data_IF_499118445200
#
_entry.id   IF_499118445200
#
_cell.length_a   1.000
_cell.length_b   1.000
_cell.length_c   1.000
_cell.angle_alpha   90.00
_cell.angle_beta   90.00
_cell.angle_gamma   90.00
#
_symmetry.space_group_name_H-M   'P 1'
#
loop_
_entity.id
_entity.type
_entity.pdbx_description
1 polymer ?
#
# COMPACT_ATOMS: atom_id res chain seq x y z
N UNK A 1 -60.85 40.46 -37.88
CA UNK A 1 -61.66 41.80 -39.28
C UNK A 1 -63.41 42.59 -38.49
N UNK A 2 -63.83 41.45 -37.67
CA UNK A 2 -65.25 42.43 -37.47
C UNK A 2 -65.24 42.83 -36.67
N UNK A 3 -64.61 43.66 -35.52
CA UNK A 3 -64.34 44.97 -34.65
C UNK A 3 -64.20 46.12 -35.02
N UNK A 4 -64.09 46.98 -36.50
CA UNK A 4 -64.35 48.36 -36.78
C UNK A 4 -65.47 48.19 -37.18
N UNK A 5 -66.28 47.62 -37.38
CA UNK A 5 -67.34 47.94 -37.93
C UNK A 5 -68.83 48.34 -36.74
N UNK A 6 -68.22 48.00 -35.41
CA UNK A 6 -69.62 48.06 -34.61
C UNK A 6 -69.33 49.76 -34.20
N UNK A 7 -67.74 49.75 -34.37
CA UNK A 7 -67.50 50.96 -33.85
C UNK A 7 -68.29 52.06 -34.33
N UNK A 8 -68.78 52.08 -35.45
CA UNK A 8 -69.35 53.58 -35.66
C UNK A 8 -70.83 53.03 -36.07
N UNK A 9 -71.67 52.47 -35.36
CA UNK A 9 -73.20 51.81 -35.71
C UNK A 9 -73.63 53.11 -34.89
N UNK A 10 -74.79 54.20 -35.64
CA UNK A 10 -75.30 54.97 -34.91
C UNK A 10 -76.03 55.14 -33.81
N UNK A 11 -76.71 53.55 -33.45
CA UNK A 11 -76.74 53.27 -32.00
C UNK A 11 -76.17 53.29 -31.02
N UNK A 12 -74.85 52.58 -31.51
CA UNK A 12 -73.94 52.33 -30.62
C UNK A 12 -73.52 53.64 -29.85
N UNK A 13 -73.17 54.93 -31.06
CA UNK A 13 -72.52 55.94 -30.60
C UNK A 13 -73.47 56.45 -29.71
N UNK A 14 -74.68 56.44 -30.11
CA UNK A 14 -75.55 57.03 -29.02
C UNK A 14 -75.87 56.93 -27.62
N UNK A 15 -75.62 55.56 -27.85
CA UNK A 15 -75.77 55.52 -26.50
C UNK A 15 -73.95 55.05 -25.78
N UNK A 16 -73.19 55.27 -26.37
CA UNK A 16 -72.19 55.90 -25.81
C UNK A 16 -71.60 57.20 -25.30
N UNK A 17 -72.38 57.85 -26.36
CA UNK A 17 -72.58 59.43 -26.01
C UNK A 17 -73.35 59.39 -24.46
N UNK A 18 -74.52 59.23 -24.70
CA UNK A 18 -75.29 58.67 -23.09
C UNK A 18 -74.45 58.51 -22.07
N UNK A 19 -74.00 57.03 -22.22
CA UNK A 19 -72.89 56.68 -21.15
C UNK A 19 -71.75 57.41 -20.60
N UNK A 20 -71.13 58.21 -21.77
CA UNK A 20 -70.00 59.39 -21.43
C UNK A 20 -70.31 60.78 -20.64
N UNK A 21 -72.00 60.82 -21.02
CA UNK A 21 -72.34 62.40 -20.51
C UNK A 21 -72.73 61.78 -18.69
N UNK A 22 -72.94 60.79 -18.75
CA UNK A 22 -73.65 60.82 -17.22
C UNK A 22 -72.27 59.70 -16.31
N UNK A 23 -71.12 59.43 -17.27
CA UNK A 23 -69.79 59.33 -16.41
C UNK A 23 -69.40 61.10 -16.16
N UNK A 24 -68.91 61.74 -17.29
CA UNK A 24 -68.78 63.27 -16.83
C UNK A 24 -69.79 63.94 -15.95
N UNK A 25 -70.63 63.78 -15.47
CA UNK A 25 -72.07 64.27 -14.95
C UNK A 25 -71.53 63.89 -13.57
N UNK A 26 -71.06 62.64 -12.89
CA UNK A 26 -71.01 61.68 -11.99
C UNK A 26 -69.47 62.08 -11.42
N UNK A 27 -68.61 62.18 -12.64
CA UNK A 27 -67.40 62.40 -12.49
C UNK A 27 -66.75 64.17 -11.96
N UNK A 28 -67.68 64.91 -12.67
CA UNK A 28 -68.06 66.42 -11.87
C UNK A 28 -68.44 66.69 -10.92
N UNK A 29 -69.38 65.66 -10.60
CA UNK A 29 -70.42 65.75 -9.23
C UNK A 29 -69.45 65.76 -8.00
N UNK A 30 -68.58 64.82 -8.39
CA UNK A 30 -67.63 64.31 -6.84
C UNK A 30 -66.58 66.11 -6.59
N UNK A 31 -66.86 66.14 -5.59
CA UNK A 31 -66.14 67.37 -5.88
C UNK A 31 -64.59 67.25 -5.53
N UNK A 32 -64.21 65.87 -4.93
CA UNK A 32 -62.57 65.93 -5.13
C UNK A 32 -61.97 65.16 -6.17
N UNK A 33 -62.63 64.41 -7.18
CA UNK A 33 -62.67 64.41 -7.74
C UNK A 33 -62.61 65.26 -9.42
N UNK A 34 -63.13 66.42 -9.15
CA UNK A 34 -63.36 67.38 -9.95
C UNK A 34 -62.15 68.29 -9.98
N UNK A 35 -61.24 68.40 -8.64
CA UNK A 35 -60.05 68.98 -8.34
C UNK A 35 -58.87 68.36 -8.53
N UNK A 36 -59.29 67.16 -9.01
CA UNK A 36 -57.45 65.96 -9.60
C UNK A 36 -56.83 66.59 -10.66
N UNK A 37 -55.54 66.47 -10.53
CA UNK A 37 -55.16 66.90 -11.84
C UNK A 37 -55.38 66.48 -13.13
N UNK A 38 -55.55 65.36 -12.94
CA UNK A 38 -56.15 64.50 -14.40
C UNK A 38 -57.75 64.77 -15.16
N UNK A 39 -58.07 65.36 -14.18
CA UNK A 39 -59.83 65.70 -14.60
C UNK A 39 -59.63 67.17 -15.02
N UNK A 40 -58.65 67.86 -14.23
CA UNK A 40 -58.50 69.44 -14.73
C UNK A 40 -57.97 69.75 -16.22
N UNK A 41 -56.95 69.18 -16.07
CA UNK A 41 -56.16 68.82 -17.49
C UNK A 41 -56.94 68.40 -18.81
N UNK A 42 -58.15 67.26 -18.75
CA UNK A 42 -58.65 66.40 -19.16
C UNK A 42 -59.94 67.47 -19.97
N UNK A 43 -60.60 68.20 -19.26
CA UNK A 43 -61.53 69.24 -19.04
C UNK A 43 -60.90 70.69 -19.48
N UNK A 44 -59.61 70.89 -19.28
CA UNK A 44 -58.95 72.02 -19.61
C UNK A 44 -60.14 73.52 -18.56
N UNK A 45 -59.81 72.58 -17.17
CA UNK A 45 -60.90 73.51 -16.36
C UNK A 45 -60.24 74.94 -16.37
N UNK A 46 -58.83 74.82 -15.93
CA UNK A 46 -58.23 75.92 -15.45
C UNK A 46 -57.45 76.66 -16.47
N UNK A 47 -58.02 75.99 -17.95
CA UNK A 47 -57.45 77.09 -19.09
C UNK A 47 -58.45 76.44 -20.27
N UNK A 48 -59.65 77.16 -20.20
CA UNK A 48 -61.10 76.87 -21.32
C UNK A 48 -60.74 77.28 -22.39
N UNK A 49 -60.98 75.81 -23.92
CA UNK A 49 -60.43 76.62 -25.11
C UNK A 49 -61.62 77.74 -25.66
N UNK A 50 -60.82 78.79 -26.24
CA UNK A 50 -61.40 79.83 -26.99
C UNK A 50 -62.56 79.19 -28.34
N UNK A 51 -63.51 79.94 -28.54
CA UNK A 51 -64.32 79.51 -29.52
C UNK A 51 -63.85 79.54 -30.80
N UNK A 52 -62.61 79.86 -31.23
CA UNK A 52 -61.90 80.01 -32.16
C UNK A 52 -60.47 79.28 -31.90
N UNK A 53 -59.60 78.63 -31.06
CA UNK A 53 -59.10 77.48 -31.25
C UNK A 53 -59.38 76.09 -31.52
N UNK A 54 -58.39 75.98 -32.45
CA UNK A 54 -58.32 74.75 -33.56
C UNK A 54 -58.48 73.34 -32.52
N UNK A 55 -58.85 72.18 -33.58
CA UNK A 55 -58.98 70.98 -32.40
C UNK A 55 -57.38 70.63 -32.39
N UNK A 56 -56.71 71.24 -32.92
CA UNK A 56 -54.74 70.85 -32.64
C UNK A 56 -54.27 70.47 -31.04
N UNK A 57 -55.58 71.21 -30.05
CA UNK A 57 -54.45 71.06 -28.61
C UNK A 57 -55.28 69.97 -27.77
N UNK A 58 -56.20 69.33 -28.85
CA UNK A 58 -57.04 67.96 -28.10
C UNK A 58 -56.65 67.26 -28.95
N UNK A 59 -56.18 66.75 -30.33
CA UNK A 59 -54.94 66.16 -30.55
C UNK A 59 -54.09 65.92 -30.59
N UNK A 60 -53.00 67.00 -30.07
CA UNK A 60 -51.68 66.41 -29.40
C UNK A 60 -52.21 65.65 -27.83
N UNK A 61 -53.20 66.07 -27.23
CA UNK A 61 -53.20 65.29 -25.73
C UNK A 61 -53.34 64.23 -26.04
N UNK A 62 -54.72 63.82 -26.99
CA UNK A 62 -54.94 62.27 -27.93
C UNK A 62 -53.56 61.18 -28.11
N UNK A 63 -52.91 62.00 -28.87
CA UNK A 63 -51.45 61.50 -29.07
C UNK A 63 -50.44 61.14 -28.06
N UNK A 64 -50.28 62.31 -27.34
CA UNK A 64 -49.52 62.24 -26.16
C UNK A 64 -50.08 60.56 -24.95
N UNK A 65 -51.08 60.58 -25.13
CA UNK A 65 -51.81 59.50 -24.35
C UNK A 65 -51.42 57.76 -24.97
N UNK A 66 -51.71 57.90 -26.44
CA UNK A 66 -51.38 56.84 -27.60
C UNK A 66 -49.64 56.80 -26.89
N UNK A 67 -49.37 57.71 -27.15
CA UNK A 67 -47.47 57.17 -26.54
C UNK A 67 -47.41 56.58 -25.47
N UNK A 68 -48.05 57.18 -24.45
CA UNK A 68 -48.06 56.49 -23.25
C UNK A 68 -48.54 55.28 -23.20
N UNK A 69 -49.52 54.93 -23.56
CA UNK A 69 -50.34 53.58 -23.64
C UNK A 69 -49.24 52.56 -24.43
N UNK A 70 -48.67 52.84 -25.79
CA UNK A 70 -47.71 52.17 -26.35
C UNK A 70 -46.18 52.10 -24.96
N UNK A 71 -45.99 52.76 -24.56
CA UNK A 71 -44.82 52.78 -23.80
C UNK A 71 -44.95 51.77 -22.62
N UNK A 72 -46.31 52.34 -21.85
CA UNK A 72 -46.65 51.04 -20.84
C UNK A 72 -46.95 49.96 -21.33
N UNK A 73 -47.28 49.46 -22.98
CA UNK A 73 -47.34 48.10 -23.27
C UNK A 73 -45.97 47.70 -23.56
N UNK A 74 -45.03 48.70 -24.00
CA UNK A 74 -43.42 48.20 -24.23
C UNK A 74 -42.99 47.38 -22.46
N UNK A 75 -43.47 48.38 -21.57
CA UNK A 75 -42.98 48.23 -20.43
C UNK A 75 -43.13 46.82 -20.40
N UNK A 76 -45.04 46.64 -19.80
CA UNK A 76 -45.30 45.43 -19.74
C UNK A 76 -44.48 43.56 -20.33
N UNK A 77 -44.70 44.15 -21.82
CA UNK A 77 -43.25 43.07 -22.73
C UNK A 77 -42.60 42.95 -21.96
N UNK A 78 -41.27 44.09 -21.57
CA UNK A 78 -40.36 44.15 -21.04
C UNK A 78 -40.14 43.13 -19.66
N UNK A 79 -41.50 43.36 -18.72
CA UNK A 79 -41.48 43.22 -17.24
C UNK A 79 -41.77 41.59 -17.61
N UNK A 80 -42.90 40.81 -18.67
CA UNK A 80 -42.84 39.84 -19.20
C UNK A 80 -41.84 38.97 -19.59
N UNK A 81 -40.97 39.09 -20.12
CA UNK A 81 -39.94 38.80 -20.78
C UNK A 81 -38.77 38.61 -19.27
N UNK A 82 -38.67 39.80 -19.03
CA UNK A 82 -37.99 39.24 -17.23
C UNK A 82 -38.29 38.08 -16.09
N UNK A 83 -39.79 38.13 -16.13
CA UNK A 83 -40.17 36.84 -15.16
C UNK A 83 -39.89 35.49 -15.85
N UNK A 84 -40.49 36.03 -17.19
CA UNK A 84 -39.45 34.64 -17.82
C UNK A 84 -38.80 34.12 -18.28
N UNK A 85 -37.59 35.32 -17.74
CA UNK A 85 -36.13 34.72 -17.72
C UNK A 85 -35.67 34.63 -16.11
N UNK A 86 -36.28 35.06 -14.92
CA UNK A 86 -36.31 34.40 -13.61
C UNK A 86 -36.77 33.04 -13.79
N UNK A 87 -37.50 32.73 -14.47
CA UNK A 87 -38.33 31.17 -14.36
C UNK A 87 -37.57 30.13 -14.56
N UNK A 88 -36.72 30.57 -15.68
CA UNK A 88 -35.93 29.71 -16.46
C UNK A 88 -34.62 29.59 -15.59
N UNK A 89 -34.16 30.59 -15.02
CA UNK A 89 -33.02 30.69 -13.84
C UNK A 89 -33.13 29.74 -12.88
N UNK A 90 -34.40 30.04 -12.17
CA UNK A 90 -35.39 29.43 -11.12
C UNK A 90 -35.18 27.62 -11.52
N UNK A 91 -35.69 27.25 -12.52
CA UNK A 91 -35.46 25.61 -12.85
C UNK A 91 -34.32 25.19 -13.34
N UNK A 92 -32.93 26.07 -13.56
CA UNK A 92 -31.79 25.75 -13.97
C UNK A 92 -31.29 25.04 -12.09
N UNK A 93 -31.19 26.11 -11.24
CA UNK A 93 -31.05 25.98 -9.97
C UNK A 93 -31.46 25.16 -9.06
N UNK A 94 -32.68 24.62 -9.48
CA UNK A 94 -33.41 23.62 -9.17
C UNK A 94 -32.68 21.91 -9.68
N UNK A 95 -32.54 21.99 -10.77
CA UNK A 95 -31.91 20.80 -11.46
C UNK A 95 -30.26 20.68 -10.99
N UNK A 96 -29.93 21.74 -10.93
CA UNK A 96 -28.12 21.60 -10.20
C UNK A 96 -28.56 21.53 -8.84
N UNK A 97 -29.16 21.47 -7.93
CA UNK A 97 -29.55 20.86 -6.69
C UNK A 97 -29.91 20.06 -6.37
N UNK A 98 -30.68 19.29 -7.35
CA UNK A 98 -31.41 17.79 -7.56
C UNK A 98 -29.62 16.79 -8.39
N UNK A 99 -29.05 17.41 -8.62
CA UNK A 99 -28.17 16.46 -9.36
C UNK A 99 -26.90 16.97 -8.20
N UNK A 100 -26.29 17.94 -7.37
CA UNK A 100 -25.91 18.07 -6.11
C UNK A 100 -26.27 16.94 -5.24
N UNK A 101 -27.43 16.78 -5.03
CA UNK A 101 -28.07 15.46 -3.94
C UNK A 101 -27.99 14.20 -4.37
N UNK A 102 -27.74 14.21 -5.96
CA UNK A 102 -27.30 12.98 -6.42
C UNK A 102 -25.49 12.40 -6.16
N UNK A 103 -24.81 13.55 -6.32
CA UNK A 103 -23.91 13.28 -6.61
C UNK A 103 -23.05 13.59 -4.74
N UNK A 104 -23.62 13.88 -3.73
CA UNK A 104 -23.04 13.72 -2.75
C UNK A 104 -23.82 12.41 -1.80
N UNK A 105 -24.96 11.57 -2.67
CA UNK A 105 -25.34 10.33 -2.45
C UNK A 105 -24.39 9.26 -2.94
N UNK A 106 -23.88 9.64 -4.02
CA UNK A 106 -22.93 8.42 -4.64
C UNK A 106 -21.62 8.39 -3.81
N UNK A 107 -21.12 9.70 -3.53
CA UNK A 107 -20.19 9.80 -2.95
C UNK A 107 -19.73 9.03 -1.26
N UNK A 108 -21.55 9.41 -0.73
CA UNK A 108 -21.49 8.92 0.30
C UNK A 108 -21.27 7.32 0.64
N UNK A 109 -22.12 6.54 -0.33
CA UNK A 109 -22.02 5.42 -0.63
C UNK A 109 -20.65 4.81 -0.81
N UNK A 110 -19.65 5.44 -1.71
CA UNK A 110 -18.53 5.01 -2.15
C UNK A 110 -17.97 4.88 -0.94
N UNK A 111 -18.00 6.07 -0.29
CA UNK A 111 -17.12 6.60 1.13
C UNK A 111 -17.57 4.92 1.98
N UNK A 112 -18.43 4.81 1.79
CA UNK A 112 -19.28 3.34 2.88
C UNK A 112 -18.21 2.18 2.07
N UNK A 113 -18.38 1.88 1.50
CA UNK A 113 -17.79 1.27 0.78
C UNK A 113 -16.26 0.67 1.07
N UNK A 114 -15.59 2.05 0.93
CA UNK A 114 -14.31 2.30 1.36
C UNK A 114 -14.16 1.69 2.74
N UNK A 115 -14.78 2.35 3.52
CA UNK A 115 -14.95 1.84 4.97
C UNK A 115 -14.95 0.50 5.04
N UNK A 116 -15.81 -0.22 4.25
CA UNK A 116 -16.05 -1.90 5.07
C UNK A 116 -14.49 -2.44 4.29
N UNK A 117 -14.18 -2.14 3.30
CA UNK A 117 -12.61 -2.66 2.66
C UNK A 117 -11.44 -2.45 4.19
N UNK A 118 -11.67 -1.12 4.26
CA UNK A 118 -10.67 -0.45 5.20
C UNK A 118 -11.01 -1.58 6.71
N UNK A 119 -12.11 -1.72 7.32
CA UNK A 119 -12.45 -2.36 8.00
C UNK A 119 -12.04 -3.68 7.51
N UNK A 120 -12.43 -4.67 6.79
CA UNK A 120 -12.14 -5.64 6.23
C UNK A 120 -10.55 -6.27 6.09
N UNK A 121 -9.80 -5.38 6.01
CA UNK A 121 -8.10 -5.28 5.43
C UNK A 121 -7.52 -5.19 7.03
N UNK A 122 -8.18 -4.69 7.75
CA UNK A 122 -7.73 -4.16 9.45
C UNK A 122 -7.93 -5.36 10.17
N UNK A 123 -9.16 -6.01 10.34
CA UNK A 123 -9.39 -7.38 10.30
C UNK A 123 -8.55 -8.52 10.15
N UNK A 124 -8.11 -8.44 8.88
CA UNK A 124 -7.03 -9.29 7.81
C UNK A 124 -5.65 -9.14 8.83
N UNK A 125 -5.25 -7.80 8.92
CA UNK A 125 -4.12 -7.67 9.26
C UNK A 125 -4.14 -7.99 11.05
N UNK A 126 -4.99 -8.11 11.62
CA UNK A 126 -5.05 -8.76 12.71
C UNK A 126 -5.11 -10.09 12.88
N UNK A 127 -5.74 -10.79 12.43
CA UNK A 127 -5.45 -12.38 11.77
C UNK A 127 -4.47 -12.43 11.54
N UNK A 128 -3.35 -11.98 10.62
CA UNK A 128 -2.02 -12.37 10.24
C UNK A 128 -1.10 -12.01 11.25
N UNK A 129 -1.31 -11.05 12.35
CA UNK A 129 -0.41 -10.69 13.81
C UNK A 129 -0.69 -11.57 14.55
N UNK A 130 -1.83 -11.75 14.97
CA UNK A 130 -2.08 -12.97 15.97
C UNK A 130 -1.09 -14.56 15.41
N UNK A 131 -1.35 -15.04 13.89
CA UNK A 131 -0.60 -16.25 13.67
C UNK A 131 0.58 -15.97 13.82
N UNK A 132 1.28 -14.88 13.22
CA UNK A 132 2.58 -14.25 13.93
C UNK A 132 3.20 -14.77 14.72
N UNK A 133 2.33 -14.12 15.88
CA UNK A 133 2.71 -14.48 17.30
C UNK A 133 2.48 -15.62 17.75
N UNK A 134 1.93 -16.67 17.16
CA UNK A 134 1.75 -17.95 17.66
C UNK A 134 2.69 -18.64 16.73
N UNK A 135 3.06 -18.64 15.78
CA UNK A 135 4.22 -19.17 14.94
C UNK A 135 5.63 -18.76 15.76
N UNK A 136 5.96 -17.62 16.21
CA UNK A 136 6.86 -17.00 17.09
C UNK A 136 6.95 -17.99 18.39
N UNK A 137 5.64 -18.11 19.19
CA UNK A 137 5.91 -18.77 20.42
C UNK A 137 5.90 -20.37 19.85
N UNK A 138 5.32 -21.14 18.88
CA UNK A 138 6.19 -22.62 18.72
C UNK A 138 7.20 -22.41 18.30
N UNK A 139 8.21 -21.51 17.19
CA UNK A 139 9.46 -21.57 17.32
C UNK A 139 10.56 -21.44 18.42
N UNK A 140 10.18 -20.94 19.07
CA UNK A 140 10.46 -20.53 20.60
C UNK A 140 11.09 -21.67 21.46
N UNK A 141 9.43 -22.55 21.56
CA UNK A 141 9.52 -23.34 22.34
C UNK A 141 10.53 -24.92 21.57
N UNK A 142 9.94 -24.89 20.33
CA UNK A 142 11.37 -25.66 19.38
C UNK A 142 12.71 -25.74 19.59
N UNK A 143 13.05 -24.03 19.91
CA UNK A 143 14.42 -23.48 20.43
C UNK A 143 14.87 -24.77 21.34
N UNK A 144 13.81 -24.30 22.27
CA UNK A 144 14.38 -25.26 23.87
C UNK A 144 14.37 -26.44 23.67
N UNK A 145 13.18 -27.11 22.73
CA UNK A 145 13.69 -28.57 22.75
C UNK A 145 14.71 -29.00 22.16
N UNK A 146 14.97 -28.71 21.05
CA UNK A 146 16.57 -28.65 20.65
C UNK A 146 17.58 -28.35 21.42
N UNK A 147 17.00 -27.42 21.81
CA UNK A 147 18.95 -27.15 22.95
C UNK A 147 19.13 -28.05 24.11
N UNK A 148 17.36 -28.50 24.53
CA UNK A 148 17.57 -29.25 25.63
C UNK A 148 18.19 -30.85 25.44
N UNK A 149 17.47 -30.92 24.24
CA UNK A 149 18.00 -32.99 23.39
C UNK A 149 19.28 -32.47 22.80
N UNK A 150 20.05 -31.47 22.16
CA UNK A 150 21.37 -31.59 22.30
C UNK A 150 22.26 -31.41 23.57
N UNK A 151 21.68 -31.05 24.57
CA UNK A 151 22.25 -31.27 25.92
C UNK A 151 22.18 -32.55 26.49
N UNK A 152 21.67 -33.19 26.33
CA UNK A 152 20.95 -34.81 26.33
C UNK A 152 22.20 -35.55 25.79
N UNK A 153 22.16 -35.20 24.59
CA UNK A 153 23.05 -35.66 23.31
C UNK A 153 24.35 -35.59 23.96
N UNK A 154 24.82 -34.61 24.86
CA UNK A 154 25.99 -34.19 24.81
C UNK A 154 26.40 -34.84 25.74
N UNK A 155 25.58 -35.16 27.29
CA UNK A 155 25.21 -35.27 28.33
C UNK A 155 25.81 -37.05 28.14
N UNK A 156 25.34 -37.76 27.29
CA UNK A 156 25.36 -39.30 27.01
C UNK A 156 26.41 -39.09 26.29
N UNK A 157 26.71 -39.03 25.22
CA UNK A 157 28.16 -38.84 24.45
C UNK A 157 29.83 -38.92 25.73
N UNK A 158 29.40 -37.78 26.34
CA UNK A 158 30.54 -37.66 27.82
C UNK A 158 30.18 -39.16 28.79
N UNK A 159 29.06 -39.64 29.02
CA UNK A 159 28.85 -40.67 29.95
C UNK A 159 29.49 -42.12 29.35
N UNK A 160 29.60 -41.65 28.25
CA UNK A 160 30.01 -43.00 27.22
C UNK A 160 31.40 -43.05 26.63
N UNK A 161 32.17 -41.92 26.63
CA UNK A 161 33.44 -41.55 26.77
C UNK A 161 34.36 -42.48 27.79
N UNK A 162 33.48 -41.86 29.44
CA UNK A 162 33.81 -42.16 30.23
C UNK A 162 33.71 -43.83 30.76
N UNK A 163 32.47 -44.05 30.36
CA UNK A 163 32.43 -45.53 30.31
C UNK A 163 33.36 -46.39 29.22
N UNK A 164 34.03 -45.83 28.09
CA UNK A 164 34.93 -46.39 27.26
C UNK A 164 36.25 -46.21 28.51
N UNK A 165 37.08 -44.74 28.78
CA UNK A 165 37.98 -44.70 29.09
C UNK A 165 38.35 -45.78 30.67
N UNK A 166 36.88 -45.67 31.20
CA UNK A 166 37.61 -46.37 32.66
C UNK A 166 37.02 -48.27 32.50
N UNK A 167 36.73 -48.36 31.06
CA UNK A 167 36.98 -50.01 30.84
C UNK A 167 38.13 -50.13 30.41
N UNK A 168 38.83 -49.36 29.85
CA UNK A 168 40.24 -49.21 29.35
C UNK A 168 41.01 -49.40 30.34
N UNK A 169 41.18 -48.11 31.51
CA UNK A 169 41.82 -48.21 32.53
C UNK A 169 42.09 -49.18 33.39
N UNK A 170 40.44 -50.35 33.35
CA UNK A 170 40.58 -51.65 34.11
C UNK A 170 41.05 -52.71 33.18
N UNK A 171 41.22 -52.54 32.12
CA UNK A 171 41.91 -53.73 30.92
C UNK A 171 43.41 -53.16 31.27
N UNK A 172 44.10 -52.25 31.44
CA UNK A 172 45.13 -52.09 31.94
C UNK A 172 45.61 -52.36 33.03
N UNK A 173 45.30 -51.99 33.94
CA UNK A 173 44.99 -52.32 35.46
C UNK A 173 45.90 -54.04 35.49
N UNK A 174 44.50 -54.78 34.68
CA UNK A 174 44.41 -56.42 34.65
C UNK A 174 45.38 -56.83 34.08
N UNK A 175 45.75 -56.35 32.92
CA UNK A 175 46.94 -56.56 32.09
C UNK A 175 48.74 -55.95 32.94
N UNK A 176 48.73 -54.90 33.54
CA UNK A 176 49.96 -54.72 34.33
C UNK A 176 50.04 -55.87 35.68
N UNK A 177 48.66 -56.34 36.19
CA UNK A 177 48.74 -57.02 37.68
C UNK A 177 49.10 -58.31 36.58
N UNK A 178 48.40 -58.99 35.48
CA UNK A 178 49.14 -60.07 34.69
C UNK A 178 50.64 -59.98 34.61
N UNK A 179 51.28 -59.40 33.99
CA UNK A 179 52.42 -58.75 33.70
C UNK A 179 53.53 -59.20 34.92
N UNK A 180 52.63 -58.23 35.99
CA UNK A 180 53.35 -58.70 37.30
C UNK A 180 53.76 -59.93 37.60
N UNK A 181 52.02 -60.79 37.30
CA UNK A 181 52.82 -61.71 38.10
C UNK A 181 53.37 -62.61 37.16
N UNK A 182 53.44 -62.67 35.79
CA UNK A 182 54.41 -63.29 34.98
C UNK A 182 56.08 -62.75 35.46
N UNK A 183 55.99 -61.54 35.91
CA UNK A 183 57.61 -61.51 35.94
C UNK A 183 58.23 -62.01 37.30
N UNK A 184 57.00 -62.10 38.41
CA UNK A 184 57.51 -62.93 39.45
C UNK A 184 57.80 -63.92 39.08
N UNK A 185 56.85 -64.60 38.57
CA UNK A 185 56.88 -66.15 38.01
C UNK A 185 58.30 -66.78 37.08
N UNK A 186 58.73 -65.49 36.28
CA UNK A 186 59.60 -66.06 36.13
C UNK A 186 61.34 -65.74 37.07
N UNK A 187 60.69 -64.63 37.71
CA UNK A 187 61.82 -64.53 38.29
C UNK A 187 61.68 -65.44 39.75
N UNK A 188 60.77 -66.61 40.02
CA UNK A 188 60.69 -67.40 41.15
C UNK A 188 61.68 -68.44 39.86
N UNK A 189 61.34 -69.20 39.03
CA UNK A 189 61.80 -69.74 38.32
C UNK A 189 63.35 -69.23 38.04
N UNK A 190 63.85 -68.34 37.58
CA UNK A 190 64.98 -67.57 37.98
C UNK A 190 65.84 -68.40 38.75
N UNK A 191 65.65 -68.17 39.83
CA UNK A 191 65.95 -68.58 41.11
C UNK A 191 65.95 -69.99 41.40
N UNK A 192 64.58 -70.39 41.48
CA UNK A 192 64.86 -72.08 41.29
C UNK A 192 65.70 -72.48 40.32
N UNK A 193 65.97 -72.04 39.34
CA UNK A 193 67.45 -72.66 38.73
C UNK A 193 68.37 -72.26 38.76
N UNK A 194 68.64 -71.22 39.48
CA UNK A 194 69.99 -71.09 39.81
C UNK A 194 70.38 -72.28 41.48
N UNK A 195 69.43 -72.31 41.74
CA UNK A 195 69.73 -73.60 43.12
C UNK A 195 69.90 -75.03 42.15
N UNK A 196 69.23 -75.50 41.48
CA UNK A 196 69.75 -76.97 40.74
C UNK A 196 70.49 -77.12 40.78
N UNK A 197 71.45 -78.09 41.34
CA UNK A 197 72.96 -79.13 40.91
C UNK A 197 72.71 -79.38 40.05
N UNK A 198 74.36 -79.14 39.43
CA UNK A 198 74.96 -80.01 38.49
C UNK A 198 74.57 -81.81 38.05
N UNK A 199 74.04 -81.90 37.36
CA UNK A 199 73.44 -83.41 37.12
C UNK A 199 74.81 -83.92 36.16
N UNK A 200 75.43 -84.54 36.84
CA UNK A 200 76.47 -85.52 35.89
C UNK A 200 76.37 -87.23 35.80
N UNK A 201 75.76 -87.17 34.48
CA UNK A 201 75.62 -87.79 33.96
C UNK A 201 76.85 -88.78 33.17
N UNK A 202 77.18 -90.14 33.15
CA UNK A 202 77.94 -91.15 32.88
C UNK A 202 77.60 -92.23 31.95
N UNK A 203 78.28 -92.02 30.81
CA UNK A 203 77.36 -92.34 29.85
C UNK A 203 79.03 -93.39 29.29
N UNK A 204 78.92 -94.46 29.50
CA UNK A 204 80.66 -95.14 28.57
C UNK A 204 81.78 -94.94 29.13
N UNK A 205 81.62 -94.88 30.84
CA UNK A 205 82.83 -94.59 31.67
C UNK A 205 83.25 -93.03 31.60
N UNK A 206 82.55 -92.11 31.04
CA UNK A 206 83.09 -90.75 30.98
C UNK A 206 81.93 -89.78 31.50
N UNK A 207 82.59 -88.88 32.35
CA UNK A 207 81.40 -88.07 33.13
C UNK A 207 81.29 -86.71 32.46
N UNK A 208 80.20 -86.33 32.15
CA UNK A 208 79.58 -85.50 31.63
C UNK A 208 78.93 -84.79 32.53
N UNK A 209 79.23 -83.39 33.22
CA UNK A 209 78.27 -82.10 33.61
C UNK A 209 77.11 -81.82 32.91
N UNK A 210 76.00 -81.99 32.86
CA UNK A 210 74.82 -81.35 32.47
C UNK A 210 74.26 -80.53 33.12
N UNK A 211 74.52 -79.01 32.63
CA UNK A 211 73.90 -77.73 32.95
C UNK A 211 72.68 -77.99 33.08
N UNK A 212 71.59 -78.05 34.18
CA UNK A 212 70.12 -77.75 33.85
C UNK A 212 69.59 -76.19 33.16
N UNK A 213 70.58 -75.69 32.40
CA UNK A 213 70.60 -74.34 32.60
C UNK A 213 70.49 -74.73 30.29
N UNK A 214 70.14 -75.73 29.99
CA UNK A 214 70.43 -75.90 28.46
C UNK A 214 69.07 -76.23 27.77
N UNK A 215 67.93 -76.13 28.45
CA UNK A 215 66.86 -76.34 28.04
C UNK A 215 65.80 -75.78 27.78
N UNK A 216 66.04 -74.44 29.39
CA UNK A 216 65.36 -73.35 29.15
C UNK A 216 65.09 -72.24 28.80
N UNK A 217 66.28 -71.69 27.43
CA UNK A 217 66.16 -70.44 26.95
C UNK A 217 65.18 -70.29 25.75
N UNK A 218 64.68 -71.78 25.30
CA UNK A 218 63.51 -71.92 24.57
C UNK A 218 62.22 -71.06 25.00
N UNK A 219 61.62 -71.95 25.77
CA UNK A 219 60.27 -71.50 26.39
C UNK A 219 61.01 -69.85 26.96
N UNK A 220 61.46 -69.21 27.42
CA UNK A 220 61.67 -67.89 27.97
C UNK A 220 61.44 -67.27 26.53
N UNK A 221 62.16 -67.86 25.58
CA UNK A 221 62.47 -67.00 24.31
C UNK A 221 61.21 -66.85 23.43
N UNK A 222 60.58 -68.09 23.78
CA UNK A 222 59.33 -67.78 23.03
C UNK A 222 58.13 -67.09 24.12
N UNK A 223 58.09 -67.23 25.17
CA UNK A 223 57.55 -65.83 26.06
C UNK A 223 57.45 -64.40 25.65
N UNK A 224 58.97 -64.26 25.14
CA UNK A 224 59.41 -63.21 25.00
C UNK A 224 59.16 -62.93 23.83
N UNK A 225 59.03 -63.78 23.05
CA UNK A 225 58.62 -63.35 21.21
C UNK A 225 57.46 -63.14 21.59
N UNK A 226 56.33 -63.52 22.14
CA UNK A 226 54.79 -63.32 22.25
C UNK A 226 54.29 -62.42 22.72
N UNK A 227 55.25 -61.71 23.73
CA UNK A 227 55.47 -60.49 24.35
C UNK A 227 55.16 -59.52 23.51
N UNK A 228 56.52 -59.64 23.15
CA UNK A 228 57.09 -58.95 21.89
C UNK A 228 55.47 -58.70 20.67
N UNK A 229 55.36 -59.92 20.01
CA UNK A 229 54.30 -59.18 18.97
C UNK A 229 53.28 -59.15 19.77
N UNK A 230 52.39 -59.71 21.06
CA UNK A 230 51.08 -59.00 21.49
C UNK A 230 51.47 -57.50 22.07
N UNK A 231 52.63 -56.75 22.18
CA UNK A 231 52.98 -55.56 21.85
C UNK A 231 52.82 -54.83 20.67
N UNK A 232 53.53 -55.55 19.54
CA UNK A 232 53.33 -54.72 18.18
C UNK A 232 51.96 -54.88 18.13
N UNK A 233 50.56 -55.65 18.07
CA UNK A 233 50.05 -55.89 17.74
C UNK A 233 48.98 -54.77 18.46
N UNK A 234 49.00 -54.45 19.73
CA UNK A 234 48.36 -53.31 20.44
C UNK A 234 49.13 -51.76 19.44
N UNK A 235 50.52 -51.38 19.70
CA UNK A 235 50.51 -50.74 18.81
C UNK A 235 49.92 -50.60 17.18
N UNK A 236 49.91 -51.38 16.93
CA UNK A 236 48.89 -51.32 15.21
C UNK A 236 47.77 -51.17 15.23
N UNK A 237 46.65 -51.86 16.05
CA UNK A 237 45.65 -51.53 16.82
C UNK A 237 45.44 -49.98 17.31
N UNK A 238 46.26 -49.25 17.96
CA UNK A 238 46.35 -48.06 18.20
C UNK A 238 46.67 -47.14 16.82
N UNK A 239 47.06 -47.81 16.03
CA UNK A 239 47.57 -46.80 14.89
C UNK A 239 46.69 -46.51 13.75
N UNK A 240 45.82 -47.98 14.17
CA UNK A 240 44.49 -48.36 12.93
C UNK A 240 43.21 -47.60 13.36
N UNK A 241 43.53 -47.06 14.60
CA UNK A 241 42.33 -46.48 15.07
C UNK A 241 42.50 -45.09 15.04
N UNK A 242 43.94 -44.26 15.54
CA UNK A 242 43.96 -43.25 15.18
C UNK A 242 43.72 -42.92 13.74
N UNK A 243 44.26 -43.65 12.85
CA UNK A 243 44.21 -43.33 11.46
C UNK A 243 42.54 -43.24 11.17
N UNK A 244 41.23 -44.57 11.35
CA UNK A 244 40.66 -43.93 11.32
C UNK A 244 39.66 -43.02 11.42
N UNK A 245 39.91 -42.51 13.00
CA UNK A 245 39.28 -41.36 13.62
C UNK A 245 39.44 -40.07 12.43
N UNK A 246 41.24 -39.89 12.03
CA UNK A 246 41.51 -38.85 11.15
C UNK A 246 40.83 -39.14 10.08
N UNK A 247 40.47 -40.14 8.97
CA UNK A 247 39.34 -40.31 8.04
C UNK A 247 38.22 -39.86 8.17
N UNK A 248 37.54 -39.75 8.99
CA UNK A 248 36.26 -39.17 9.62
C UNK A 248 36.28 -37.90 9.94
N UNK A 249 37.48 -37.25 10.77
CA UNK A 249 37.22 -35.67 10.93
C UNK A 249 37.85 -35.29 9.52
N UNK A 250 38.39 -35.95 8.37
CA UNK A 250 38.59 -35.54 7.14
C UNK A 250 37.42 -35.57 6.10
N UNK A 251 36.77 -36.40 6.32
CA UNK A 251 34.92 -36.50 5.71
C UNK A 251 33.84 -35.35 6.47
N UNK A 252 33.72 -35.49 7.99
CA UNK A 252 33.06 -34.41 8.17
C UNK A 252 33.70 -32.87 7.78
N UNK A 253 34.94 -32.74 7.81
CA UNK A 253 35.09 -31.36 7.53
C UNK A 253 35.00 -30.87 5.78
N UNK A 254 34.69 -31.93 4.71
CA UNK A 254 34.28 -32.09 3.41
C UNK A 254 33.01 -31.88 3.50
N UNK A 255 32.24 -32.20 4.05
CA UNK A 255 30.35 -32.55 4.52
C UNK A 255 30.08 -30.85 4.93
N UNK A 256 31.14 -30.50 5.91
CA UNK A 256 31.02 -28.90 6.43
C UNK A 256 31.28 -27.85 5.29
N UNK A 257 32.31 -28.35 4.68
CA UNK A 257 32.79 -27.50 3.54
C UNK A 257 31.70 -27.89 2.03
N UNK A 258 31.16 -28.50 1.62
CA UNK A 258 30.21 -28.47 1.26
C UNK A 258 28.85 -28.17 1.32
N UNK A 259 28.10 -28.27 2.62
CA UNK A 259 26.90 -27.26 3.21
C UNK A 259 27.10 -25.98 3.45
N UNK A 260 28.40 -25.46 3.95
CA UNK A 260 28.63 -23.79 3.31
C UNK A 260 28.81 -23.46 1.99
N UNK A 261 28.88 -24.26 0.78
CA UNK A 261 28.53 -24.21 -0.25
C UNK A 261 27.36 -23.85 -0.56
N UNK A 262 26.73 -24.55 -0.45
CA UNK A 262 25.62 -24.59 -0.93
C UNK A 262 24.93 -23.74 -0.18
N UNK A 263 24.79 -23.30 1.36
CA UNK A 263 24.28 -21.95 1.95
C UNK A 263 24.54 -20.80 1.19
N UNK A 264 25.51 -20.87 0.85
CA UNK A 264 26.15 -19.32 0.34
C UNK A 264 25.44 -19.16 -1.37
N UNK A 265 25.39 -20.28 -2.09
CA UNK A 265 24.57 -20.50 -3.25
C UNK A 265 23.26 -19.86 -2.88
N UNK A 266 22.37 -20.61 -2.16
CA UNK A 266 21.00 -20.37 -1.69
C UNK A 266 20.86 -18.74 -1.01
N UNK A 267 21.58 -18.16 -0.46
CA UNK A 267 21.53 -16.60 0.14
C UNK A 267 22.05 -15.65 -1.74
N UNK A 268 22.54 -16.06 -2.35
CA UNK A 268 23.24 -15.68 -3.52
C UNK A 268 21.82 -15.40 -4.05
N UNK A 269 20.99 -16.64 -4.28
CA UNK A 269 19.94 -17.13 -5.28
C UNK A 269 18.50 -16.11 -4.56
N UNK A 270 18.66 -16.49 -3.51
CA UNK A 270 17.51 -14.92 -2.87
C UNK A 270 17.62 -13.47 -2.85
N UNK A 271 19.41 -13.61 -3.08
CA UNK A 271 19.57 -12.01 -3.46
C UNK A 271 19.46 -11.67 -4.29
N UNK A 272 19.72 -12.65 -5.61
CA UNK A 272 19.56 -12.00 -6.92
C UNK A 272 17.92 -11.90 -7.17
N UNK A 273 17.15 -12.63 -6.50
CA UNK A 273 15.66 -12.31 -6.71
C UNK A 273 15.22 -11.39 -6.44
N UNK A 274 15.67 -10.80 -4.75
CA UNK A 274 15.11 -9.47 -4.37
C UNK A 274 15.58 -8.38 -5.01
N UNK A 275 16.82 -8.34 -5.81
CA UNK A 275 17.25 -7.42 -6.90
C UNK A 275 16.26 -7.34 -8.12
N UNK A 276 16.04 -8.37 -8.00
CA UNK A 276 14.72 -8.72 -9.75
C UNK A 276 13.57 -7.99 -9.24
N UNK A 277 13.15 -7.89 -8.00
CA UNK A 277 11.67 -7.32 -7.59
C UNK A 277 12.07 -6.42 -7.50
N UNK A 278 13.07 -5.79 -6.92
CA UNK A 278 13.15 -4.05 -6.48
C UNK A 278 13.33 -3.22 -7.61
N UNK A 279 13.57 -4.19 -8.84
CA UNK A 279 14.04 -3.95 -10.86
C UNK A 279 12.44 -3.54 -10.78
N UNK A 280 11.87 -4.37 -10.57
CA UNK A 280 10.40 -4.92 -11.27
C UNK A 280 9.47 -3.54 -10.84
N UNK A 281 9.64 -3.56 -9.01
CA UNK A 281 9.01 -2.22 -8.41
C UNK A 281 9.23 -0.53 -9.20
N UNK A 282 10.49 -0.59 -9.28
CA UNK A 282 11.37 0.65 -10.33
C UNK A 282 10.57 0.73 -11.01
N UNK A 283 10.65 0.09 -12.24
CA UNK A 283 10.16 0.14 -13.44
C UNK A 283 8.30 0.31 -13.45
N UNK A 284 7.75 -0.23 -12.52
CA UNK A 284 6.64 -0.12 -12.78
C UNK A 284 5.93 1.31 -11.96
N UNK A 285 7.17 1.74 -10.56
CA UNK A 285 7.01 3.57 -10.38
C UNK A 285 7.18 4.13 -11.94
N UNK A 286 8.09 3.66 -12.17
CA UNK A 286 8.60 4.85 -13.67
C UNK A 286 6.97 4.82 -14.63
N UNK A 287 6.58 3.85 -14.79
CA UNK A 287 5.53 3.55 -15.66
C UNK A 287 4.32 4.77 -15.13
N UNK A 288 4.04 4.27 -13.81
CA UNK A 288 3.12 4.97 -13.13
C UNK A 288 2.86 6.39 -13.51
N UNK A 289 4.36 7.04 -12.80
CA UNK A 289 4.04 8.16 -12.63
C UNK A 289 4.61 8.97 -14.05
N UNK A 290 4.88 8.45 -15.17
CA UNK A 290 4.51 8.67 -16.81
C UNK A 290 3.11 8.85 -17.21
N UNK A 291 2.59 7.69 -16.92
CA UNK A 291 1.18 7.46 -17.20
C UNK A 291 -0.01 8.69 -16.39
N UNK A 292 0.67 8.88 -15.23
CA UNK A 292 0.03 10.44 -14.13
C UNK A 292 0.67 11.05 -14.62
N UNK A 293 1.77 11.76 -15.28
CA UNK A 293 2.01 12.90 -16.13
C UNK A 293 1.39 13.02 -17.44
N UNK A 294 1.25 11.62 -18.38
CA UNK A 294 0.20 12.10 -19.72
C UNK A 294 -0.95 12.01 -19.51
N UNK A 295 -1.77 11.89 -18.22
CA UNK A 295 -3.06 11.77 -18.02
C UNK A 295 -3.03 13.66 -17.78
N UNK A 296 -2.31 14.14 -16.99
CA UNK A 296 -2.61 15.78 -16.45
C UNK A 296 -2.25 16.36 -17.30
N UNK A 297 -1.54 16.20 -18.15
CA UNK A 297 -1.32 17.31 -19.54
C UNK A 297 -2.29 17.37 -20.40
N UNK A 298 -2.71 15.63 -20.97
CA UNK A 298 -3.89 15.31 -21.53
C UNK A 298 -5.34 16.79 -21.07
N UNK A 299 -5.35 16.70 -19.56
CA UNK A 299 -6.30 17.48 -18.95
C UNK A 299 -6.13 19.07 -19.39
N UNK A 300 -4.91 19.45 -18.78
CA UNK A 300 -4.56 21.11 -18.72
C UNK A 300 -4.47 21.06 -20.54
N UNK A 301 -4.61 20.35 -21.56
CA UNK A 301 -4.72 20.62 -22.72
C UNK A 301 -6.60 21.20 -23.03
N UNK A 302 -7.23 20.06 -22.24
CA UNK A 302 -8.73 19.97 -21.90
C UNK A 302 -8.91 21.03 -22.04
N UNK A 303 -8.70 21.87 -20.85
CA UNK A 303 -8.75 22.95 -20.45
C UNK A 303 -8.60 24.33 -21.04
N UNK A 304 -7.38 23.80 -21.96
CA UNK A 304 -7.11 25.10 -22.72
C UNK A 304 -7.65 25.27 -23.68
N UNK A 305 -8.39 23.96 -24.71
CA UNK A 305 -9.20 24.19 -25.65
C UNK A 305 -10.38 24.93 -25.26
N UNK A 306 -11.25 24.59 -23.87
CA UNK A 306 -12.49 25.32 -23.50
C UNK A 306 -12.25 26.47 -23.13
N UNK A 307 -10.88 27.10 -23.01
CA UNK A 307 -10.49 28.98 -22.48
C UNK A 307 -10.58 29.07 -23.69
N UNK A 308 -10.28 28.60 -24.82
CA UNK A 308 -10.33 29.01 -26.49
C UNK A 308 -11.61 29.22 -27.40
N UNK A 309 -12.22 27.81 -26.74
CA UNK A 309 -13.48 28.22 -27.19
C UNK A 309 -14.72 29.16 -26.47
N UNK A 310 -14.35 30.00 -25.42
CA UNK A 310 -15.23 30.63 -24.72
C UNK A 310 -14.30 32.52 -24.60
N UNK A 311 -13.19 32.24 -25.95
CA UNK A 311 -12.74 33.82 -26.73
C UNK A 311 -11.86 33.80 -25.55
N UNK A 312 -11.41 33.62 -24.82
CA UNK A 312 -9.80 34.13 -23.92
C UNK A 312 -8.73 34.06 -24.82
N UNK A 313 -8.43 35.47 -24.53
CA UNK A 313 -7.13 35.80 -25.02
C UNK A 313 -5.72 34.78 -25.06
N UNK A 314 -5.46 34.69 -26.15
CA UNK A 314 -4.02 33.61 -26.40
C UNK A 314 -3.12 33.88 -25.13
N UNK A 315 -2.66 34.93 -24.52
CA UNK A 315 -1.96 35.66 -23.57
C UNK A 315 -2.82 34.73 -22.12
N UNK A 316 -3.84 34.80 -21.85
CA UNK A 316 -4.06 33.89 -20.83
C UNK A 316 -4.20 32.70 -21.27
N UNK A 317 -4.37 32.24 -21.99
CA UNK A 317 -4.40 30.47 -22.14
C UNK A 317 -2.90 30.00 -21.98
N UNK A 318 -2.22 30.74 -22.09
CA UNK A 318 -0.69 30.69 -22.15
C UNK A 318 0.18 30.31 -20.68
N UNK A 319 -0.68 31.40 -19.89
CA UNK A 319 -0.33 31.15 -18.81
C UNK A 319 -0.41 29.77 -17.96
N UNK A 320 -0.99 29.52 -17.91
CA UNK A 320 -1.36 27.48 -17.59
C UNK A 320 -0.02 27.20 -18.35
N UNK A 321 1.32 26.99 -17.58
CA UNK A 321 2.32 26.30 -17.98
C UNK A 321 2.26 24.92 -17.73
N UNK A 322 2.00 22.96 -18.36
CA UNK A 322 1.74 22.07 -17.75
C UNK A 322 2.59 21.39 -16.62
N UNK A 323 4.31 21.86 -17.02
CA UNK A 323 4.86 20.73 -16.55
C UNK A 323 5.39 21.69 -15.17
N UNK A 324 5.29 22.96 -15.32
CA UNK A 324 4.98 23.92 -13.53
C UNK A 324 4.19 23.21 -12.92
N UNK A 325 3.22 23.26 -13.49
CA UNK A 325 1.59 23.02 -12.51
C UNK A 325 1.62 20.76 -12.09
N UNK A 326 2.28 20.28 -13.15
CA UNK A 326 2.71 19.21 -12.66
C UNK A 326 3.67 18.73 -11.62
N UNK A 327 4.57 19.44 -11.62
CA UNK A 327 5.46 19.48 -10.22
C UNK A 327 5.44 20.19 -9.34
N UNK A 328 4.87 21.05 -9.25
CA UNK A 328 4.01 21.60 -8.09
C UNK A 328 2.78 20.57 -7.66
N UNK A 329 1.94 19.50 -8.12
CA UNK A 329 1.39 18.48 -7.66
C UNK A 329 2.30 17.61 -7.16
N UNK A 330 3.33 17.46 -8.01
CA UNK A 330 4.20 16.26 -7.59
C UNK A 330 4.84 16.37 -6.43
N UNK A 331 5.47 18.00 -5.93
CA UNK A 331 5.73 17.96 -4.84
C UNK A 331 4.89 17.92 -3.59
N UNK A 332 3.91 18.12 -3.55
CA UNK A 332 3.01 17.89 -2.20
C UNK A 332 2.67 16.67 -2.04
N UNK A 333 3.24 15.02 -2.67
CA UNK A 333 3.14 14.24 -2.68
C UNK A 333 2.12 13.65 -2.89
N UNK A 334 1.37 14.05 -3.27
CA UNK A 334 -0.67 13.67 -3.94
C UNK A 334 -0.48 12.92 -5.18
N UNK A 335 -0.84 11.39 -5.02
CA UNK A 335 -0.93 11.13 -6.26
C UNK A 335 -1.77 11.24 -7.26
N UNK A 336 -2.31 11.17 -8.81
CA UNK A 336 -3.81 12.07 -9.19
C UNK A 336 -4.55 11.38 -9.11
N UNK A 337 -4.92 10.32 -8.15
CA UNK A 337 -6.51 9.63 -7.94
C UNK A 337 -6.27 10.95 -7.04
N UNK A 338 -5.67 11.49 -6.08
CA UNK A 338 -6.24 12.25 -4.77
C UNK A 338 -5.72 14.25 -4.88
N UNK A 339 -6.16 14.31 -5.81
CA UNK A 339 -5.61 15.44 -6.64
C UNK A 339 -6.47 16.70 -5.39
N UNK A 340 -5.34 17.77 -5.25
CA UNK A 340 -5.56 18.48 -3.84
C UNK A 340 -6.81 19.12 -4.68
N UNK A 341 -7.61 19.54 -3.59
CA UNK A 341 -8.97 19.94 -4.59
C UNK A 341 -8.77 21.53 -4.97
N UNK A 342 -7.85 22.25 -4.57
CA UNK A 342 -7.27 23.19 -5.37
C UNK A 342 -6.79 23.37 -6.45
N UNK A 343 -6.42 22.14 -7.21
CA UNK A 343 -6.33 21.70 -8.61
C UNK A 343 -7.14 21.72 -9.20
N UNK A 344 -8.18 21.16 -9.07
CA UNK A 344 -9.79 21.15 -9.25
C UNK A 344 -10.60 22.25 -9.57
N UNK A 345 -10.11 23.08 -8.70
CA UNK A 345 -10.86 24.37 -8.23
C UNK A 345 -9.91 25.44 -9.54
N UNK A 346 -8.56 25.46 -9.52
CA UNK A 346 -7.64 26.32 -10.12
C UNK A 346 -8.13 25.97 -11.76
N UNK A 347 -8.25 24.90 -12.08
CA UNK A 347 -8.62 24.52 -13.44
C UNK A 347 -10.14 24.51 -13.75
N UNK A 348 -10.61 24.60 -12.98
CA UNK A 348 -12.38 24.76 -13.15
C UNK A 348 -12.51 26.41 -13.04
N UNK A 349 -11.99 27.00 -12.42
CA UNK A 349 -11.77 28.53 -12.25
C UNK A 349 -11.29 29.24 -13.69
N UNK A 350 -10.41 28.82 -13.87
CA UNK A 350 -9.95 29.10 -15.54
C UNK A 350 -10.49 28.58 -16.55
N UNK A 351 -11.20 27.88 -16.23
CA UNK A 351 -12.67 27.72 -17.56
C UNK A 351 -13.77 28.54 -17.47
N UNK A 352 -13.94 28.95 -16.84
CA UNK A 352 -15.40 29.92 -16.39
C UNK A 352 -15.11 31.06 -17.28
N UNK A 353 -16.56 31.38 -17.89
CA UNK A 353 -16.40 32.74 -18.87
C UNK A 353 -16.08 33.97 -17.69
N UNK A 354 -15.21 34.49 -18.87
CA UNK A 354 -15.27 35.96 -18.02
C UNK A 354 -16.21 36.64 -18.30
N UNK A 355 -17.47 36.74 -16.91
CA UNK A 355 -18.98 37.93 -17.18
C UNK A 355 -17.75 39.89 -17.96
N UNK A 356 -18.36 39.56 -18.61
CA UNK A 356 -18.01 40.64 -19.56
C UNK A 356 -18.43 42.53 -18.49
N UNK A 357 -17.23 42.69 -18.11
CA UNK A 357 -17.38 44.10 -17.55
C UNK A 357 -17.09 44.72 -18.76
#
# INVERSE_FOLDING_TARGET
MFCVHLSYHPAFIQQRQRGLNDFIRNLLGQREMAKSLPVRMFFRLDNPPEPHEDLEASQLYCSSLEDTVVSLKQHNRDLEAEVEAMRAELAHVRSEGDSSVQVSSWQQHHQRGVDEQIRGLQQQLSHVQEREQQVSEELQQLRHEIEAERAAAAAAQELETQRRDTKLKQQMLEFEAQYQEVDQKVGHLLVAFSELPNVEVTVGGRSFELKAQDAIPEQAKNLKQSLGDGKQQMLKMHRDAMEARNTEVEQLKANLSHLRLRYTEDVQGRDAHMHELQRQVTDLQHYCNSAEERYFYSLVIGVKLNMSAQGYRTTHINQLKPQTLYERIRSTGTSVEHWPGWVARELASLSQPLTRQ
#
